data_IF_814667100129
#
_entry.id   IF_814667100129
#
_cell.length_a   1.000
_cell.length_b   1.000
_cell.length_c   1.000
_cell.angle_alpha   90.00
_cell.angle_beta   90.00
_cell.angle_gamma   90.00
#
_symmetry.space_group_name_H-M   'P 1'
#
loop_
_entity.id
_entity.type
_entity.pdbx_description
1 polymer ?
#
# COMPACT_ATOMS: atom_id res chain seq x y z
N UNK A 1 -1.76 12.18 5.76
CA UNK A 1 -1.81 12.44 6.91
C UNK A 1 -2.40 11.34 7.73
N UNK A 2 -2.10 9.96 7.04
CA UNK A 2 -2.34 8.41 8.16
C UNK A 2 -1.39 8.58 9.27
N UNK A 3 -0.21 7.95 8.82
CA UNK A 3 1.28 8.04 9.48
C UNK A 3 1.42 9.05 10.20
N UNK A 4 1.32 10.40 10.01
CA UNK A 4 1.50 11.29 11.39
C UNK A 4 0.68 11.14 12.48
N UNK A 5 -1.08 10.97 11.90
CA UNK A 5 -2.16 10.36 12.61
C UNK A 5 -1.75 9.66 13.88
N UNK A 6 -1.40 8.74 13.23
CA UNK A 6 -1.16 7.63 13.90
C UNK A 6 0.47 7.40 14.84
N UNK A 7 0.59 8.30 14.86
CA UNK A 7 2.56 9.03 15.73
C UNK A 7 3.36 8.23 14.70
N UNK A 8 3.52 8.23 13.76
CA UNK A 8 4.78 7.50 13.20
C UNK A 8 6.21 8.61 12.88
N UNK A 9 7.04 8.95 13.26
CA UNK A 9 8.45 9.29 13.12
C UNK A 9 8.48 10.39 11.82
N UNK A 10 9.15 11.79 11.55
CA UNK A 10 9.12 12.12 10.55
C UNK A 10 9.82 11.67 8.85
N UNK A 11 10.25 11.19 9.05
CA UNK A 11 11.10 10.24 7.98
C UNK A 11 9.91 8.95 7.90
N UNK A 12 8.89 8.94 8.26
CA UNK A 12 8.37 7.44 7.67
C UNK A 12 7.28 8.41 6.98
N UNK A 13 6.63 9.56 7.79
CA UNK A 13 6.05 10.59 6.97
C UNK A 13 6.14 10.41 5.53
N UNK A 14 7.18 11.42 5.96
CA UNK A 14 8.25 11.81 4.48
C UNK A 14 8.04 10.46 3.48
N UNK A 15 8.48 9.58 4.15
CA UNK A 15 8.55 8.21 2.94
C UNK A 15 7.29 7.87 2.51
N UNK A 16 5.95 8.19 3.15
CA UNK A 16 4.88 8.20 3.04
C UNK A 16 4.10 9.14 1.98
N UNK A 17 4.94 10.09 2.25
CA UNK A 17 4.65 11.55 0.83
C UNK A 17 5.09 10.89 -0.51
N UNK A 18 6.53 10.34 -0.34
CA UNK A 18 7.63 10.68 -1.04
C UNK A 18 7.08 8.78 -2.05
N UNK A 19 6.42 8.31 -1.63
CA UNK A 19 6.33 6.60 -1.92
C UNK A 19 5.98 6.61 -3.46
N UNK A 20 5.08 7.27 -4.17
CA UNK A 20 4.98 7.39 -5.86
C UNK A 20 6.21 8.12 -6.62
N UNK A 21 6.95 8.72 -5.96
CA UNK A 21 7.48 9.93 -6.82
C UNK A 21 8.68 9.47 -7.46
N UNK A 22 9.48 8.11 -7.66
CA UNK A 22 10.37 7.07 -8.06
C UNK A 22 9.03 6.73 -9.67
N UNK A 23 7.99 6.68 -9.32
CA UNK A 23 6.88 5.80 -9.95
C UNK A 23 6.56 6.25 -11.14
N UNK A 24 5.93 7.60 -10.21
CA UNK A 24 4.85 8.46 -11.18
C UNK A 24 5.62 9.98 -11.36
N UNK A 25 7.45 9.97 -11.62
CA UNK A 25 7.76 11.30 -12.21
C UNK A 25 9.14 10.88 -12.45
N UNK A 26 10.02 12.12 -12.90
CA UNK A 26 11.59 11.26 -13.58
C UNK A 26 12.75 11.98 -12.19
N UNK A 27 11.76 11.74 -10.65
CA UNK A 27 12.59 11.94 -9.44
C UNK A 27 13.28 10.31 -9.18
N UNK A 28 14.21 10.00 -9.02
CA UNK A 28 14.11 8.92 -8.67
C UNK A 28 14.62 8.41 -7.20
N UNK A 29 14.62 7.23 -6.72
CA UNK A 29 15.50 6.73 -5.65
C UNK A 29 16.99 7.21 -5.23
N UNK A 30 17.54 7.62 -6.25
CA UNK A 30 19.10 8.08 -5.91
C UNK A 30 18.84 9.50 -5.77
N UNK A 31 17.76 10.50 -6.46
CA UNK A 31 17.80 11.87 -5.73
C UNK A 31 17.12 11.78 -4.68
N UNK A 32 15.94 10.99 -3.97
CA UNK A 32 15.07 10.96 -2.89
C UNK A 32 16.69 11.03 -1.72
N UNK A 33 17.62 9.79 -1.76
CA UNK A 33 18.61 9.68 -1.19
C UNK A 33 19.22 10.90 -1.04
N UNK A 34 19.74 11.66 -1.89
CA UNK A 34 20.60 12.83 -2.16
C UNK A 34 19.94 13.86 -1.17
N UNK A 35 18.45 13.54 -1.41
CA UNK A 35 18.03 15.51 -0.70
C UNK A 35 17.12 14.99 0.43
N UNK A 36 16.84 14.23 0.55
CA UNK A 36 16.43 13.10 1.95
C UNK A 36 16.52 12.14 2.83
N UNK A 37 17.90 11.14 2.27
CA UNK A 37 18.77 10.95 3.15
C UNK A 37 18.38 8.75 2.91
N UNK A 38 19.30 8.00 3.56
CA UNK A 38 19.20 6.98 3.28
C UNK A 38 17.85 6.15 3.61
N UNK A 39 17.68 6.89 4.88
CA UNK A 39 16.26 6.01 5.30
C UNK A 39 14.89 6.29 4.85
N UNK A 40 15.18 7.14 4.38
CA UNK A 40 13.94 7.55 3.34
C UNK A 40 13.53 6.77 1.99
N UNK A 41 14.75 6.75 1.50
CA UNK A 41 14.72 6.23 0.31
C UNK A 41 14.69 4.54 0.37
N UNK A 42 15.12 3.91 1.46
CA UNK A 42 15.05 2.38 1.55
C UNK A 42 13.31 2.37 1.93
N UNK A 43 12.97 3.54 2.62
CA UNK A 43 11.25 2.97 3.17
C UNK A 43 10.58 2.87 1.56
N UNK A 44 11.37 4.13 0.55
CA UNK A 44 10.54 4.71 -0.33
C UNK A 44 10.74 3.28 -1.43
N UNK A 45 11.87 2.49 -1.81
CA UNK A 45 12.18 1.60 -1.99
C UNK A 45 11.36 0.41 -2.05
N UNK A 46 11.31 0.05 -0.75
CA UNK A 46 10.71 -1.25 -0.26
C UNK A 46 8.98 -0.72 -0.18
N UNK A 47 8.53 0.22 -0.45
CA UNK A 47 7.08 0.44 -1.13
C UNK A 47 6.51 0.30 -2.31
N UNK A 48 7.64 0.68 -3.63
CA UNK A 48 7.93 0.63 -4.94
C UNK A 48 7.30 -0.98 -5.08
N UNK A 49 6.79 -0.93 -6.27
CA UNK A 49 6.97 -2.72 -6.76
C UNK A 49 7.36 -2.91 -7.63
N UNK A 50 7.79 -4.50 -7.88
CA UNK A 50 8.84 -4.54 -8.47
C UNK A 50 8.96 -4.44 -10.09
N UNK A 51 9.74 -4.94 -11.09
CA UNK A 51 9.73 -5.27 -12.54
C UNK A 51 8.21 -5.07 -13.27
N UNK A 52 7.92 -3.02 -13.50
CA UNK A 52 6.95 -3.38 -14.06
C UNK A 52 6.38 -3.96 -15.48
N UNK A 53 6.94 -5.00 -16.15
CA UNK A 53 7.06 -5.81 -16.96
C UNK A 53 6.26 -7.05 -17.02
N UNK A 54 6.52 -7.32 -15.53
CA UNK A 54 5.81 -8.46 -14.58
C UNK A 54 4.14 -8.20 -15.07
N UNK A 55 3.37 -9.37 -14.72
CA UNK A 55 1.95 -9.75 -14.54
C UNK A 55 0.96 -8.97 -13.32
N UNK A 56 0.31 -8.42 -13.34
CA UNK A 56 -0.66 -8.03 -12.38
C UNK A 56 -0.37 -8.80 -10.99
N UNK A 57 -0.63 -10.24 -11.31
CA UNK A 57 -0.49 -11.55 -10.29
C UNK A 57 0.70 -11.43 -10.03
N UNK A 58 1.80 -11.61 -10.70
CA UNK A 58 3.52 -11.28 -9.91
C UNK A 58 3.66 -10.64 -9.32
N UNK A 59 3.13 -9.37 -9.62
CA UNK A 59 3.66 -8.14 -9.09
C UNK A 59 3.06 -8.13 -7.64
N UNK A 60 1.86 -8.33 -7.42
CA UNK A 60 0.92 -8.73 -6.06
C UNK A 60 1.71 -9.73 -5.28
N UNK A 61 1.68 -10.44 -5.45
CA UNK A 61 2.27 -12.06 -4.99
C UNK A 61 3.67 -11.53 -4.29
N UNK A 62 4.51 -10.89 -5.13
CA UNK A 62 5.91 -10.18 -4.68
C UNK A 62 5.18 -9.56 -3.61
N UNK A 63 4.64 -7.93 -4.27
CA UNK A 63 4.48 -7.38 -2.56
C UNK A 63 3.64 -8.04 -1.34
N UNK A 64 3.00 -9.37 -1.56
CA UNK A 64 2.38 -9.92 -0.37
C UNK A 64 3.63 -10.67 0.21
N UNK A 65 4.40 -11.51 -0.23
CA UNK A 65 5.43 -11.90 0.00
C UNK A 65 6.68 -10.84 0.85
N UNK A 66 7.06 -10.06 0.13
CA UNK A 66 7.95 -9.03 0.55
C UNK A 66 7.65 -8.25 2.02
N UNK A 67 6.36 -8.21 2.38
CA UNK A 67 5.36 -7.15 2.83
C UNK A 67 5.45 -8.10 4.39
N UNK A 68 5.38 -9.50 4.19
CA UNK A 68 5.59 -10.31 5.39
C UNK A 68 6.62 -10.24 6.35
N UNK A 69 8.17 -10.22 5.92
CA UNK A 69 9.45 -9.67 6.44
C UNK A 69 10.20 -8.54 6.44
N UNK A 70 9.06 -7.71 5.99
CA UNK A 70 9.51 -6.20 5.86
C UNK A 70 9.99 -5.71 7.27
N UNK A 71 10.64 -4.24 7.13
CA UNK A 71 10.63 -3.14 8.39
C UNK A 71 9.19 -3.15 8.59
N UNK A 72 9.08 -2.64 9.93
CA UNK A 72 7.72 -1.90 10.95
C UNK A 72 7.32 -0.31 9.71
N UNK A 73 8.60 -0.07 8.91
CA UNK A 73 8.49 1.41 8.66
C UNK A 73 7.66 1.17 7.34
N UNK A 74 8.39 0.31 6.53
CA UNK A 74 7.64 0.19 5.30
C UNK A 74 6.45 -0.42 5.17
N UNK A 75 6.54 -1.57 6.22
CA UNK A 75 4.94 -2.12 6.90
C UNK A 75 3.86 -1.12 6.76
N UNK A 76 4.22 -0.19 7.60
CA UNK A 76 3.83 1.02 7.78
C UNK A 76 3.02 2.03 6.48
N UNK A 77 4.01 2.75 5.84
CA UNK A 77 3.56 2.94 4.86
C UNK A 77 3.10 2.20 3.88
N UNK A 78 3.17 0.93 3.71
CA UNK A 78 2.64 0.40 2.62
C UNK A 78 1.41 0.41 3.01
N UNK A 79 1.14 -0.24 4.14
CA UNK A 79 -0.45 -0.41 4.80
C UNK A 79 -1.25 1.07 4.55
N UNK A 80 -0.84 2.06 5.58
CA UNK A 80 -1.06 3.23 5.10
C UNK A 80 -1.69 4.20 3.40
N UNK A 81 -0.81 3.84 2.30
CA UNK A 81 -1.21 3.71 1.03
C UNK A 81 -2.51 2.72 0.59
N UNK A 82 -2.41 1.73 1.10
CA UNK A 82 -3.30 0.78 0.47
C UNK A 82 -4.45 0.57 1.32
N UNK A 83 -4.38 1.49 2.55
CA UNK A 83 -5.78 2.26 3.90
C UNK A 83 -6.56 3.42 2.74
N UNK A 84 -5.45 4.00 2.48
CA UNK A 84 -6.22 5.20 0.97
C UNK A 84 -6.63 4.58 0.47
N UNK A 85 -5.94 3.83 -0.47
CA UNK A 85 -6.55 3.22 -1.64
C UNK A 85 -7.76 3.05 -1.16
N UNK A 86 -8.04 1.21 -0.40
CA UNK A 86 -9.14 0.62 -0.47
C UNK A 86 -10.69 1.98 0.26
N UNK A 87 -10.45 2.60 1.01
CA UNK A 87 -11.28 3.81 1.36
C UNK A 87 -11.62 4.34 0.12
N UNK A 88 -11.07 4.90 -1.17
CA UNK A 88 -11.15 5.30 -1.86
C UNK A 88 -12.34 4.57 -2.76
N UNK A 89 -11.65 3.05 -3.04
CA UNK A 89 -12.79 2.23 -3.31
C UNK A 89 -13.88 2.21 -3.13
N UNK A 90 -14.08 2.31 -1.57
CA UNK A 90 -15.40 2.31 -0.89
C UNK A 90 -16.64 3.58 -1.61
N UNK A 91 -15.85 4.67 -1.15
CA UNK A 91 -16.59 5.58 -1.70
C UNK A 91 -16.95 5.34 -3.44
N UNK A 92 -16.32 4.86 -3.94
CA UNK A 92 -16.30 4.90 -6.01
C UNK A 92 -17.66 4.19 -5.75
N UNK A 93 -17.21 2.61 -4.59
CA UNK A 93 -18.88 1.85 -4.79
C UNK A 93 -20.07 2.44 -4.28
N UNK A 94 -19.90 3.14 -2.77
CA UNK A 94 -21.23 3.53 -2.65
C UNK A 94 -21.83 4.37 -3.43
N UNK A 95 -21.47 4.78 -4.36
CA UNK A 95 -21.84 6.11 -5.52
C UNK A 95 -22.16 5.05 -6.93
N UNK A 96 -21.58 3.78 -6.64
CA UNK A 96 -21.42 3.10 -8.62
C UNK A 96 -21.90 1.60 -8.59
N UNK A 97 -21.44 1.52 -7.25
CA UNK A 97 -22.25 0.26 -6.82
C UNK A 97 -21.03 -0.67 -7.46
N UNK A 98 -21.34 -2.14 -8.00
CA UNK A 98 -20.52 -3.02 -9.15
C UNK A 98 -20.24 -2.34 -10.12
N UNK A 99 -20.35 -0.87 -10.78
CA UNK A 99 -19.71 -0.71 -11.70
C UNK A 99 -18.51 -0.19 -11.42
N UNK A 100 -17.69 0.55 -10.42
CA UNK A 100 -16.72 0.94 -9.64
C UNK A 100 -15.59 -0.47 -10.42
N UNK A 101 -15.99 -1.92 -10.48
CA UNK A 101 -15.08 -2.96 -10.81
C UNK A 101 -14.67 -2.48 -12.20
N UNK A 102 -15.23 -2.03 -13.13
CA UNK A 102 -15.29 -2.20 -14.63
C UNK A 102 -14.08 -0.84 -14.77
N UNK A 103 -13.82 -0.22 -13.79
CA UNK A 103 -12.62 0.97 -13.75
C UNK A 103 -11.12 0.04 -13.57
N UNK A 104 -11.03 -0.71 -13.29
CA UNK A 104 -9.57 -1.49 -12.78
C UNK A 104 -9.48 -2.82 -13.85
N UNK A 105 -8.17 -2.87 -14.05
CA UNK A 105 -7.96 -4.01 -15.07
C UNK A 105 -8.06 -5.74 -14.69
N UNK A 106 -8.37 -5.54 -13.18
CA UNK A 106 -8.91 -6.91 -12.87
C UNK A 106 -10.19 -6.17 -12.00
N UNK A 107 -10.66 -7.46 -11.94
CA UNK A 107 -12.29 -7.38 -11.83
C UNK A 107 -12.35 -7.79 -10.16
N UNK A 108 -13.56 -7.58 -9.67
CA UNK A 108 -13.91 -7.49 -8.30
C UNK A 108 -13.25 -8.80 -7.40
N UNK A 109 -12.92 -9.93 -7.73
CA UNK A 109 -12.40 -11.75 -7.20
C UNK A 109 -10.98 -11.39 -7.06
N UNK A 110 -10.29 -10.60 -7.94
CA UNK A 110 -9.01 -10.21 -8.00
C UNK A 110 -8.34 -9.16 -6.96
N UNK A 111 -9.53 -8.00 -7.11
CA UNK A 111 -8.95 -6.94 -6.00
C UNK A 111 -9.06 -7.73 -4.24
N UNK A 112 -10.17 -8.60 -4.07
CA UNK A 112 -10.29 -9.60 -3.24
C UNK A 112 -9.37 -10.19 -2.73
N UNK A 113 -8.56 -10.95 -3.45
CA UNK A 113 -7.53 -11.41 -3.10
C UNK A 113 -6.49 -10.81 -2.63
N UNK A 114 -6.46 -9.74 -3.37
CA UNK A 114 -4.87 -8.98 -3.35
C UNK A 114 -5.40 -8.44 -2.17
N UNK A 115 -6.14 -8.03 -1.31
CA UNK A 115 -6.14 -7.13 -0.27
C UNK A 115 -6.59 -8.27 0.77
N UNK A 116 -7.36 -9.51 0.72
CA UNK A 116 -7.59 -10.11 2.00
C UNK A 116 -5.72 -10.69 2.37
N UNK A 117 -5.08 -11.13 1.22
CA UNK A 117 -3.68 -11.57 1.22
C UNK A 117 -2.74 -10.77 2.03
N UNK A 118 -2.85 -9.54 1.69
CA UNK A 118 -2.48 -7.83 1.81
C UNK A 118 -2.15 -8.09 3.05
N UNK A 119 -3.67 -8.30 3.92
CA UNK A 119 -4.01 -7.92 5.19
C UNK A 119 -3.45 -8.71 6.12
N UNK A 120 -3.36 -10.35 5.63
CA UNK A 120 -2.95 -11.29 6.01
C UNK A 120 -1.02 -11.36 6.47
N UNK A 121 -0.67 -11.03 5.20
CA UNK A 121 0.70 -10.58 4.76
C UNK A 121 1.28 -9.31 6.24
N UNK A 122 0.61 -8.28 6.00
CA UNK A 122 0.91 -7.44 6.57
C UNK A 122 0.64 -7.71 8.56
N UNK A 123 0.01 -8.62 9.01
CA UNK A 123 -0.15 -9.06 10.57
C UNK A 123 0.75 -10.23 10.90
N UNK A 124 1.80 -10.35 9.76
CA UNK A 124 2.39 -11.65 9.98
C UNK A 124 3.25 -12.03 11.28
N UNK A 125 3.80 -10.11 10.99
CA UNK A 125 4.84 -10.03 12.41
C UNK A 125 4.14 -9.36 13.88
N UNK A 126 2.62 -9.64 13.74
CA UNK A 126 2.03 -9.01 14.60
C UNK A 126 1.66 -7.68 14.46
N UNK A 127 -0.12 -7.18 15.04
CA UNK A 127 -0.98 -6.47 14.61
C UNK A 127 -0.98 -5.21 15.11
N UNK A 128 -1.57 -3.61 14.15
CA UNK A 128 -0.96 -2.35 14.53
C UNK A 128 -2.00 -1.94 14.23
N UNK A 129 -2.60 -0.59 14.26
CA UNK A 129 -3.33 -0.06 14.46
C UNK A 129 -3.74 0.47 12.95
N UNK A 130 -2.93 0.88 11.97
CA UNK A 130 -3.11 0.90 10.86
C UNK A 130 -3.92 -0.75 10.10
N UNK A 131 -3.18 -1.83 10.44
CA UNK A 131 -3.57 -2.93 9.96
C UNK A 131 -4.93 -3.52 10.42
N UNK A 132 -4.89 -3.44 11.31
CA UNK A 132 -6.30 -3.75 12.19
C UNK A 132 -7.71 -2.47 11.42
N UNK A 133 -7.52 -1.15 10.93
CA UNK A 133 -8.56 0.08 10.29
C UNK A 133 -8.45 -0.74 8.37
N UNK A 134 -7.24 -0.76 7.98
CA UNK A 134 -6.99 -1.75 6.78
C UNK A 134 -8.12 -2.78 6.63
N UNK A 135 -7.93 -3.66 7.59
CA UNK A 135 -9.14 -5.71 7.91
C UNK A 135 -10.44 -4.97 7.55
N UNK A 136 -10.68 -3.63 8.34
CA UNK A 136 -12.05 -3.78 8.82
C UNK A 136 -12.70 -3.14 7.59
N UNK A 137 -12.12 -2.05 6.73
CA UNK A 137 -12.64 -1.93 5.50
C UNK A 137 -12.01 -2.62 4.10
N UNK A 138 -11.54 -3.45 4.42
CA UNK A 138 -11.38 -4.65 3.14
C UNK A 138 -12.90 -5.93 3.43
N UNK A 139 -13.03 -6.10 4.72
CA UNK A 139 -13.89 -6.92 5.58
C UNK A 139 -15.55 -5.81 4.80
N UNK A 140 -15.57 -4.53 5.11
CA UNK A 140 -16.49 -3.65 4.37
C UNK A 140 -17.23 -3.60 2.89
N UNK A 141 -15.71 -3.74 2.46
CA UNK A 141 -16.11 -3.89 0.61
C UNK A 141 -16.61 -5.27 0.15
N UNK A 142 -15.77 -6.04 0.76
CA UNK A 142 -15.80 -7.43 -0.26
C UNK A 142 -16.49 -8.33 0.81
N UNK A 143 -17.26 -8.15 1.69
CA UNK A 143 -17.79 -9.53 2.57
C UNK A 143 -19.28 -9.06 3.23
N UNK A 144 -19.52 -7.94 2.54
CA UNK A 144 -21.27 -7.47 3.12
C UNK A 144 -21.87 -8.45 2.63
#
# INVERSE_FOLDING_TARGET
MLLMKAGYRDEVVAAGILHDTDEDTDYKLKDIKHDFGEEIAEIVAGCSEPDKSLSWEDRKEHTIEFLKNASSDIRAVACADKLHNIRSIIKDYEQDGDEVWQRFNRGKEQQEWYYTNLVESLRHQGAFSLVEELEKEVIRLFKR
#
